data_IF_767668023993
#
_entry.id   IF_767668023993
#
_cell.length_a   1.000
_cell.length_b   1.000
_cell.length_c   1.000
_cell.angle_alpha   90.00
_cell.angle_beta   90.00
_cell.angle_gamma   90.00
#
_symmetry.space_group_name_H-M   'P 1'
#
loop_
_entity.id
_entity.type
_entity.pdbx_description
1 polymer ?
#
# COMPACT_ATOMS: atom_id res chain seq x y z
N UNK A 1 95.29 -3.77 6.46
CA UNK A 1 96.41 -4.54 5.90
C UNK A 1 95.78 -5.83 5.94
N UNK A 2 95.55 -6.40 4.67
CA UNK A 2 95.15 -7.64 4.10
C UNK A 2 93.36 -8.03 3.96
N UNK A 3 92.75 -8.46 3.13
CA UNK A 3 92.73 -8.61 2.04
C UNK A 3 91.74 -9.54 2.05
N UNK A 4 91.22 -9.62 0.11
CA UNK A 4 90.75 -10.70 -0.72
C UNK A 4 90.03 -11.34 -0.56
N UNK A 5 88.59 -12.16 -0.74
CA UNK A 5 88.23 -11.85 -2.27
C UNK A 5 86.71 -12.85 -2.38
N UNK A 6 85.98 -12.46 -3.45
CA UNK A 6 85.19 -12.65 -4.02
C UNK A 6 84.43 -14.22 -4.04
N UNK A 7 83.31 -14.39 -4.13
CA UNK A 7 82.49 -15.56 -4.56
C UNK A 7 81.18 -15.83 -4.94
N UNK A 8 79.86 -15.23 -5.34
CA UNK A 8 79.24 -15.55 -6.24
C UNK A 8 78.25 -16.45 -6.24
N UNK A 9 76.79 -16.37 -6.21
CA UNK A 9 75.87 -16.86 -6.01
C UNK A 9 74.80 -16.88 -6.74
N UNK A 10 74.22 -16.23 -8.35
CA UNK A 10 73.10 -15.88 -8.69
C UNK A 10 71.63 -17.26 -8.23
N UNK A 11 70.64 -16.29 -7.51
CA UNK A 11 69.66 -17.39 -7.23
C UNK A 11 68.16 -15.84 -7.26
N UNK A 12 68.09 -15.96 -8.53
CA UNK A 12 66.74 -16.07 -8.78
C UNK A 12 65.79 -15.40 -7.41
N UNK A 13 64.16 -14.35 -7.94
CA UNK A 13 63.29 -14.46 -6.96
C UNK A 13 62.79 -13.15 -7.01
N UNK A 14 62.73 -12.36 -8.08
CA UNK A 14 62.06 -11.12 -8.46
C UNK A 14 60.52 -11.60 -7.83
N UNK A 15 60.24 -10.83 -6.49
CA UNK A 15 58.82 -10.62 -6.26
C UNK A 15 57.83 -8.94 -5.30
N UNK A 16 58.04 -8.65 -6.70
CA UNK A 16 58.02 -6.64 -5.64
C UNK A 16 56.52 -7.13 -5.41
N UNK A 17 56.07 -6.67 -4.15
CA UNK A 17 54.84 -6.44 -3.82
C UNK A 17 54.23 -5.02 -4.75
N UNK A 18 53.13 -5.86 -5.18
CA UNK A 18 52.48 -4.64 -6.35
C UNK A 18 50.74 -4.66 -5.63
N UNK A 19 50.70 -4.07 -4.60
CA UNK A 19 49.32 -3.17 -4.29
C UNK A 19 48.47 -4.46 -5.15
N UNK A 20 47.79 -5.70 -4.79
CA UNK A 20 46.54 -6.04 -5.25
C UNK A 20 44.88 -5.25 -4.63
N UNK A 21 44.52 -4.45 -5.75
CA UNK A 21 43.07 -3.49 -5.48
C UNK A 21 42.54 -4.87 -5.55
N UNK A 22 41.58 -5.12 -5.03
CA UNK A 22 40.71 -6.33 -4.49
C UNK A 22 39.65 -5.57 -4.83
N UNK A 23 38.89 -6.12 -6.91
CA UNK A 23 38.50 -6.21 -7.52
C UNK A 23 36.60 -6.29 -6.53
N UNK A 24 36.33 -4.99 -6.85
CA UNK A 24 34.63 -4.83 -6.51
C UNK A 24 34.18 -5.51 -7.44
N UNK A 25 33.32 -6.69 -7.14
CA UNK A 25 32.55 -7.49 -8.05
C UNK A 25 31.61 -6.33 -8.88
N UNK A 26 31.61 -5.94 -9.98
CA UNK A 26 30.71 -5.23 -10.69
C UNK A 26 29.29 -6.53 -10.55
N UNK A 27 28.62 -5.97 -9.65
CA UNK A 27 27.07 -6.71 -9.65
C UNK A 27 26.75 -6.01 -11.46
N UNK A 28 26.25 -6.83 -12.31
CA UNK A 28 25.55 -6.74 -13.60
C UNK A 28 24.71 -5.96 -13.17
N UNK A 29 24.31 -4.35 -13.77
CA UNK A 29 23.21 -3.47 -13.70
C UNK A 29 21.61 -4.30 -12.99
N UNK A 30 21.73 -4.25 -11.91
CA UNK A 30 19.91 -4.35 -11.77
C UNK A 30 19.65 -3.27 -12.74
N UNK A 31 18.46 -3.99 -13.50
CA UNK A 31 17.59 -3.01 -14.40
C UNK A 31 17.00 -2.48 -13.35
N UNK A 32 17.49 -0.85 -13.37
CA UNK A 32 16.61 0.02 -12.71
C UNK A 32 15.01 0.28 -12.61
N UNK A 33 15.00 -0.84 -11.81
CA UNK A 33 13.10 -0.75 -11.58
C UNK A 33 12.21 0.40 -11.28
N UNK A 34 11.73 0.86 -11.81
CA UNK A 34 10.47 2.03 -12.08
C UNK A 34 9.97 1.49 -10.37
N UNK A 35 10.24 2.75 -9.38
CA UNK A 35 9.58 2.78 -8.13
C UNK A 35 8.57 3.24 -8.77
N UNK A 36 7.37 2.74 -7.73
CA UNK A 36 6.04 2.93 -7.85
C UNK A 36 5.66 3.08 -6.69
N UNK A 37 5.49 4.53 -6.44
CA UNK A 37 5.00 4.83 -5.46
C UNK A 37 2.95 5.56 -5.36
N UNK A 38 2.30 4.78 -4.32
CA UNK A 38 0.95 5.12 -4.63
C UNK A 38 0.77 6.12 -3.00
N UNK A 39 -0.38 7.07 -3.61
CA UNK A 39 -0.70 8.00 -2.40
C UNK A 39 -1.74 8.30 -2.47
N UNK A 40 -2.73 7.55 -1.23
CA UNK A 40 -3.97 7.52 -0.90
C UNK A 40 -4.48 7.70 0.17
N UNK A 41 -5.52 8.61 0.41
CA UNK A 41 -5.89 8.52 2.37
C UNK A 41 -6.44 7.19 2.23
N UNK A 42 -6.09 6.72 3.54
CA UNK A 42 -6.45 5.27 3.83
C UNK A 42 -8.17 4.95 4.40
N UNK A 43 -8.07 4.19 4.13
CA UNK A 43 -9.75 3.04 3.44
C UNK A 43 -9.78 2.27 5.03
N UNK A 44 -11.30 2.34 5.33
CA UNK A 44 -11.81 1.63 5.83
C UNK A 44 -12.69 0.29 5.50
N UNK A 45 -11.44 -1.05 5.81
CA UNK A 45 -11.60 -2.26 5.20
C UNK A 45 -11.30 -2.05 3.68
N UNK A 46 -10.19 -1.67 3.21
CA UNK A 46 -10.33 -1.16 1.95
C UNK A 46 -11.34 -2.08 1.15
N UNK A 47 -11.27 -1.22 -0.47
CA UNK A 47 -11.98 -1.43 -1.55
C UNK A 47 -10.86 -2.48 -2.38
N UNK A 48 -11.35 -3.75 -2.54
CA UNK A 48 -10.69 -4.43 -3.75
C UNK A 48 -9.32 -3.50 -4.66
N UNK A 49 -9.93 -2.64 -4.95
CA UNK A 49 -9.09 -1.91 -6.01
C UNK A 49 -7.60 -1.10 -5.07
N UNK A 50 -8.24 -0.86 -4.08
CA UNK A 50 -7.29 0.16 -3.18
C UNK A 50 -6.28 -1.25 -2.20
N UNK A 51 -7.52 -2.51 -2.10
CA UNK A 51 -6.11 -3.52 -2.00
C UNK A 51 -4.81 -4.12 -2.86
N UNK A 52 -5.46 -4.01 -4.33
CA UNK A 52 -4.79 -3.98 -5.50
C UNK A 52 -3.31 -3.08 -5.33
N UNK A 53 -3.76 -1.47 -4.76
CA UNK A 53 -2.46 -0.85 -4.88
C UNK A 53 -1.32 -1.26 -3.87
N UNK A 54 -2.07 -2.02 -2.62
CA UNK A 54 -0.93 -2.85 -1.93
C UNK A 54 0.29 -3.93 -2.43
N UNK A 55 -0.82 -4.97 -3.33
CA UNK A 55 0.28 -5.86 -3.85
C UNK A 55 0.91 -5.48 -4.88
N UNK A 56 0.97 -3.83 -5.28
CA UNK A 56 1.68 -3.80 -6.60
C UNK A 56 2.70 -2.43 -6.73
N UNK A 57 2.25 -1.35 -5.74
CA UNK A 57 3.06 -0.26 -5.38
C UNK A 57 4.33 -0.80 -4.46
N UNK A 58 5.58 -0.27 -5.09
CA UNK A 58 6.48 -0.32 -3.82
C UNK A 58 6.94 -0.10 -2.88
N UNK A 59 5.91 1.69 -2.40
CA UNK A 59 5.39 2.47 -1.71
C UNK A 59 4.24 2.89 -1.28
N UNK A 60 3.37 2.74 -0.50
CA UNK A 60 1.95 3.21 -0.02
C UNK A 60 2.40 4.59 0.96
N UNK A 61 2.02 5.61 0.66
CA UNK A 61 1.91 6.35 1.36
C UNK A 61 0.67 6.59 1.89
N UNK A 62 0.05 6.70 2.85
CA UNK A 62 -1.39 7.00 3.30
C UNK A 62 -1.34 8.64 3.87
N UNK A 63 -2.01 8.97 3.39
CA UNK A 63 -2.75 10.33 2.88
C UNK A 63 -3.39 10.74 4.17
N UNK A 64 -3.16 10.20 5.04
CA UNK A 64 -4.36 10.73 6.56
C UNK A 64 -4.36 12.12 6.56
N UNK A 65 -3.58 13.05 6.36
CA UNK A 65 -3.44 14.25 6.49
C UNK A 65 -4.61 14.90 5.24
N UNK A 66 -4.48 14.48 4.43
CA UNK A 66 -5.94 15.21 3.46
C UNK A 66 -7.56 15.07 4.11
N UNK A 67 -8.22 15.72 3.24
CA UNK A 67 -9.34 16.19 3.55
C UNK A 67 -10.20 14.75 3.98
N UNK A 68 -11.07 14.87 4.12
CA UNK A 68 -12.31 13.45 4.24
C UNK A 68 -13.25 13.97 3.41
N UNK A 69 -13.39 13.02 2.65
CA UNK A 69 -14.79 12.89 1.43
C UNK A 69 -15.51 12.38 1.68
N UNK A 70 -17.00 12.24 1.56
CA UNK A 70 -18.17 11.69 1.40
C UNK A 70 -18.43 10.25 0.61
N UNK A 71 -16.98 10.82 -0.45
CA UNK A 71 -17.48 9.50 -1.63
C UNK A 71 -15.60 8.81 -1.51
N UNK A 72 -15.28 8.69 -0.17
CA UNK A 72 -14.30 7.91 -0.41
C UNK A 72 -14.71 7.22 0.64
N UNK A 73 -13.52 6.13 0.44
CA UNK A 73 -14.34 4.45 1.50
C UNK A 73 -13.87 4.89 3.28
N UNK A 74 -13.55 5.98 3.14
CA UNK A 74 -12.93 6.41 4.91
C UNK A 74 -13.79 5.60 6.31
N UNK A 75 -15.14 6.04 5.85
CA UNK A 75 -15.91 5.60 6.73
C UNK A 75 -16.86 4.51 6.57
N UNK A 76 -16.79 3.58 5.27
CA UNK A 76 -17.50 2.63 5.01
C UNK A 76 -17.26 2.10 4.22
N UNK A 77 -17.86 0.23 4.25
CA UNK A 77 -17.28 -0.83 3.60
C UNK A 77 -18.44 -1.25 3.20
N UNK A 78 -18.60 -2.20 2.05
CA UNK A 78 -19.82 -3.43 1.90
C UNK A 78 -18.90 -4.53 2.37
N UNK A 79 -20.06 -5.08 3.34
CA UNK A 79 -19.80 -6.77 3.32
C UNK A 79 -20.38 -7.78 2.26
N UNK A 80 -20.93 -8.85 2.12
CA UNK A 80 -21.68 -10.50 1.92
C UNK A 80 -22.59 -9.88 2.88
N UNK A 81 -24.12 -10.43 2.53
CA UNK A 81 -24.89 -11.19 3.18
C UNK A 81 -25.82 -12.03 2.27
N UNK A 82 -26.93 -13.04 3.48
CA UNK A 82 -27.69 -13.55 2.36
C UNK A 82 -28.91 -13.01 1.24
N UNK A 83 -29.04 -11.70 1.75
CA UNK A 83 -29.39 -10.45 1.06
C UNK A 83 -28.85 -9.69 -0.18
N UNK A 84 -27.72 -9.81 -0.46
CA UNK A 84 -26.96 -9.46 -1.13
C UNK A 84 -25.72 -8.77 -0.43
N UNK A 85 -25.52 -7.11 -0.56
CA UNK A 85 -24.76 -6.53 0.27
C UNK A 85 -25.22 -5.43 1.04
N UNK A 86 -24.42 -5.51 2.08
CA UNK A 86 -24.77 -4.59 3.04
C UNK A 86 -23.60 -3.51 3.63
N UNK A 87 -23.97 -2.25 4.11
CA UNK A 87 -22.92 -1.36 4.21
C UNK A 87 -22.91 -1.26 5.91
N UNK A 88 -21.23 -1.46 5.86
CA UNK A 88 -20.57 -0.86 7.41
C UNK A 88 -20.44 0.30 7.22
N UNK A 89 -20.99 1.05 8.12
CA UNK A 89 -20.74 2.60 8.84
C UNK A 89 -20.10 2.69 9.85
N UNK A 90 -18.70 3.60 9.79
CA UNK A 90 -18.17 3.96 10.90
C UNK A 90 -18.86 5.14 11.30
N UNK A 91 -19.60 5.53 11.98
CA UNK A 91 -20.02 6.75 12.66
C UNK A 91 -19.09 7.55 13.23
N UNK A 92 -19.02 9.04 12.54
CA UNK A 92 -18.39 10.96 12.68
C UNK A 92 -18.76 11.37 13.51
N UNK A 93 -18.18 12.32 14.16
CA UNK A 93 -19.11 13.76 13.87
C UNK A 93 -18.90 14.50 12.71
N UNK A 94 -20.06 15.36 12.74
CA UNK A 94 -19.95 16.55 11.43
C UNK A 94 -18.30 16.35 11.09
N UNK A 95 -18.38 16.44 9.33
CA UNK A 95 -16.54 17.27 9.43
C UNK A 95 -17.27 18.04 8.70
N UNK A 96 -16.27 19.25 8.71
CA UNK A 96 -16.07 20.36 8.35
C UNK A 96 -15.44 20.23 6.90
N UNK A 97 -16.03 20.90 5.70
CA UNK A 97 -15.20 21.22 4.66
C UNK A 97 -13.64 21.68 4.67
N UNK A 98 -12.84 20.54 4.05
CA UNK A 98 -11.39 20.16 4.40
C UNK A 98 -10.86 19.91 5.55
N UNK A 99 -11.87 19.56 6.56
CA UNK A 99 -11.46 18.69 7.28
C UNK A 99 -10.57 17.75 7.40
N UNK A 100 -8.82 17.27 7.66
CA UNK A 100 -8.18 16.31 7.26
C UNK A 100 -8.69 14.65 7.93
N UNK A 101 -8.50 13.74 8.06
CA UNK A 101 -9.02 12.69 8.63
C UNK A 101 -8.28 12.28 9.86
N UNK A 102 -7.16 12.75 9.99
CA UNK A 102 -6.45 12.92 11.35
C UNK A 102 -7.56 14.03 12.50
N UNK A 103 -8.24 14.54 11.89
CA UNK A 103 -9.29 15.48 13.08
C UNK A 103 -10.44 14.73 12.93
N UNK A 104 -10.62 14.23 12.04
CA UNK A 104 -12.20 13.44 12.02
C UNK A 104 -12.38 12.61 13.54
N UNK A 105 -13.47 12.85 13.89
CA UNK A 105 -13.66 12.09 15.40
C UNK A 105 -14.68 11.06 14.79
N UNK A 106 -14.42 9.55 15.37
CA UNK A 106 -15.38 8.39 15.61
C UNK A 106 -16.27 8.95 17.22
N UNK A 107 -17.35 8.39 16.06
CA UNK A 107 -18.71 8.53 17.54
C UNK A 107 -18.49 6.95 18.05
N UNK A 108 -18.71 6.86 19.26
CA UNK A 108 -18.91 5.56 19.78
C UNK A 108 -20.39 5.72 20.41
N UNK A 109 -20.93 5.01 19.28
CA UNK A 109 -22.75 4.96 19.86
C UNK A 109 -22.96 2.97 19.85
N UNK A 110 -22.35 2.42 19.69
CA UNK A 110 -21.80 0.95 19.89
C UNK A 110 -21.60 0.12 18.66
N UNK A 111 -21.60 0.92 17.27
CA UNK A 111 -21.26 0.98 16.03
C UNK A 111 -20.15 -0.57 16.00
N UNK A 112 -19.40 -0.75 16.85
CA UNK A 112 -18.00 -1.59 17.10
C UNK A 112 -18.66 -3.08 17.00
N UNK A 113 -19.89 -3.23 18.07
CA UNK A 113 -20.69 -4.45 18.35
C UNK A 113 -21.71 -4.47 17.23
N UNK A 114 -22.46 -3.65 16.70
CA UNK A 114 -23.23 -3.64 15.54
C UNK A 114 -22.55 -4.34 14.53
N UNK A 115 -21.12 -3.72 13.91
CA UNK A 115 -20.56 -4.46 12.87
C UNK A 115 -19.86 -5.64 12.93
N UNK A 116 -19.03 -6.14 14.09
CA UNK A 116 -18.90 -7.17 14.68
C UNK A 116 -19.99 -8.65 14.46
N UNK A 117 -21.22 -8.27 15.47
CA UNK A 117 -22.62 -8.84 15.22
C UNK A 117 -22.68 -9.15 13.57
N UNK A 118 -22.65 -7.84 12.90
CA UNK A 118 -22.82 -8.52 11.08
C UNK A 118 -21.94 -9.25 10.81
N UNK A 119 -20.82 -8.77 11.24
CA UNK A 119 -19.68 -10.20 10.84
C UNK A 119 -19.76 -11.37 10.82
N UNK A 120 -20.07 -11.54 12.12
CA UNK A 120 -20.45 -12.85 12.69
C UNK A 120 -21.26 -13.91 11.97
N UNK A 121 -22.79 -12.79 11.94
CA UNK A 121 -24.01 -13.05 11.25
C UNK A 121 -23.70 -13.99 9.40
N UNK A 122 -22.61 -12.92 8.76
CA UNK A 122 -22.60 -12.81 7.65
C UNK A 122 -21.32 -14.17 7.32
N UNK A 123 -19.96 -14.28 7.84
CA UNK A 123 -19.44 -14.36 7.85
C UNK A 123 -18.92 -16.16 9.04
N UNK A 124 -19.72 -15.76 9.90
CA UNK A 124 -19.04 -17.37 10.68
C UNK A 124 -19.01 -18.35 10.49
N UNK A 125 -19.78 -18.51 9.11
CA UNK A 125 -19.36 -20.18 8.60
C UNK A 125 -18.21 -19.97 7.52
N UNK A 126 -17.43 -18.92 7.71
CA UNK A 126 -16.51 -19.21 6.35
C UNK A 126 -15.23 -19.31 6.80
N UNK A 127 -14.19 -20.41 6.05
CA UNK A 127 -13.47 -20.81 6.20
C UNK A 127 -12.33 -20.86 7.10
N UNK A 128 -11.75 -18.51 6.77
CA UNK A 128 -10.79 -17.84 7.50
C UNK A 128 -11.90 -17.11 8.72
N UNK A 129 -12.91 -17.06 9.08
CA UNK A 129 -13.56 -16.21 9.96
C UNK A 129 -12.69 -16.04 11.60
N UNK A 130 -12.74 -17.61 11.97
CA UNK A 130 -12.19 -18.06 13.29
C UNK A 130 -10.42 -17.34 13.43
N UNK A 131 -9.57 -16.89 12.47
CA UNK A 131 -8.37 -16.75 12.12
C UNK A 131 -8.41 -14.98 12.02
N UNK A 132 -9.28 -14.43 10.74
CA UNK A 132 -9.55 -13.07 10.39
C UNK A 132 -10.15 -12.15 11.44
N UNK A 133 -11.27 -12.71 12.30
CA UNK A 133 -11.96 -11.91 12.93
C UNK A 133 -11.70 -11.47 14.47
N UNK A 134 -10.64 -12.11 15.05
CA UNK A 134 -10.21 -11.74 16.22
C UNK A 134 -9.17 -10.84 16.21
N UNK A 135 -8.31 -10.49 14.92
CA UNK A 135 -7.48 -9.60 14.15
C UNK A 135 -8.23 -8.66 14.15
N UNK A 136 -9.59 -8.59 13.37
CA UNK A 136 -10.39 -7.19 13.22
C UNK A 136 -10.87 -6.70 14.08
N UNK A 137 -11.14 -7.59 15.60
CA UNK A 137 -11.55 -6.55 16.31
C UNK A 137 -10.46 -6.16 17.02
N UNK A 138 -9.17 -6.47 16.76
CA UNK A 138 -8.40 -5.14 17.31
C UNK A 138 -8.63 -3.92 16.46
N UNK A 139 -8.71 -3.99 15.18
CA UNK A 139 -8.76 -2.83 14.17
C UNK A 139 -10.09 -2.16 14.34
N UNK A 140 -10.96 -2.76 15.26
CA UNK A 140 -12.27 -2.28 14.95
C UNK A 140 -12.01 -1.11 16.77
N UNK A 141 -11.68 -1.98 17.34
CA UNK A 141 -11.23 -1.21 18.82
C UNK A 141 -10.31 0.02 18.82
N UNK A 142 -9.65 0.41 17.52
CA UNK A 142 -8.57 1.28 17.53
C UNK A 142 -9.12 2.54 17.86
N UNK A 143 -8.53 3.68 18.83
CA UNK A 143 -9.25 4.42 19.26
C UNK A 143 -8.27 5.86 18.33
N UNK A 144 -8.78 6.71 18.72
CA UNK A 144 -8.93 8.02 18.13
C UNK A 144 -9.61 8.36 17.21
N UNK A 145 -8.42 8.93 16.04
CA UNK A 145 -9.44 10.18 14.63
C UNK A 145 -9.58 8.53 13.97
N UNK A 146 -10.43 9.17 12.55
CA UNK A 146 -10.89 8.39 11.75
C UNK A 146 -9.53 8.15 10.68
N UNK A 147 -8.70 8.51 11.03
CA UNK A 147 -7.22 8.36 10.34
C UNK A 147 -6.32 7.12 11.07
N UNK A 148 -6.79 7.53 12.27
CA UNK A 148 -5.80 5.78 12.97
C UNK A 148 -6.39 4.83 12.82
N UNK A 149 -7.76 4.87 13.49
CA UNK A 149 -8.61 3.52 12.31
C UNK A 149 -8.17 3.00 11.06
N UNK A 150 -8.23 4.32 10.17
CA UNK A 150 -8.60 3.33 8.75
C UNK A 150 -6.73 3.11 8.58
N UNK A 151 -5.81 3.66 9.23
CA UNK A 151 -4.68 2.90 8.77
C UNK A 151 -4.49 1.92 9.37
N UNK A 152 -4.87 1.78 10.57
CA UNK A 152 -5.02 0.03 11.37
C UNK A 152 -5.45 -0.85 10.54
N UNK A 153 -6.33 -0.63 9.52
CA UNK A 153 -7.17 -1.55 8.83
C UNK A 153 -6.77 -1.51 7.59
N UNK A 154 -6.25 -0.43 6.56
CA UNK A 154 -5.17 -0.63 5.85
C UNK A 154 -3.76 -1.73 6.19
N UNK A 155 -3.06 -1.21 7.82
CA UNK A 155 -1.95 -2.37 7.51
C UNK A 155 -2.49 -3.30 8.20
N UNK A 156 -3.52 -3.96 8.99
CA UNK A 156 -4.14 -5.16 8.62
C UNK A 156 -4.42 -5.75 7.35
N UNK A 157 -4.86 -5.16 6.62
CA UNK A 157 -4.88 -5.49 5.05
C UNK A 157 -3.81 -5.83 4.54
N UNK A 158 -2.66 -5.20 4.75
CA UNK A 158 -1.37 -5.47 4.14
C UNK A 158 -0.67 -6.87 4.57
N UNK A 159 -0.83 -6.96 6.43
CA UNK A 159 -0.30 -8.12 6.56
C UNK A 159 -1.02 -9.25 6.14
N UNK A 160 -2.13 -9.32 5.87
CA UNK A 160 -2.71 -10.47 5.55
C UNK A 160 -2.78 -10.71 3.92
N UNK A 161 -2.43 -9.81 3.19
CA UNK A 161 -2.21 -9.89 1.46
C UNK A 161 -0.56 -10.25 1.26
N UNK A 162 0.31 -9.87 2.50
CA UNK A 162 1.27 -10.52 2.32
C UNK A 162 2.31 -9.18 1.64
N UNK A 163 1.48 -8.39 1.46
CA UNK A 163 2.01 -6.64 0.88
C UNK A 163 3.70 -6.64 0.83
N UNK A 164 4.47 -6.73 0.23
CA UNK A 164 6.01 -5.94 0.11
C UNK A 164 6.06 -4.63 0.09
N UNK A 165 4.82 -4.11 -0.27
CA UNK A 165 4.51 -2.43 -0.25
C UNK A 165 5.34 -2.00 1.41
N UNK A 166 6.22 -1.09 0.99
CA UNK A 166 6.23 0.44 1.91
C UNK A 166 5.34 1.55 2.60
N UNK A 167 5.25 0.82 4.07
CA UNK A 167 3.76 2.03 4.43
C UNK A 167 4.12 3.07 5.25
N UNK A 168 4.05 4.15 4.35
CA UNK A 168 4.18 5.52 5.34
C UNK A 168 2.88 6.38 5.33
N UNK A 169 2.90 6.97 6.57
CA UNK A 169 2.21 8.05 6.90
C UNK A 169 2.24 9.87 6.02
N UNK A 170 1.19 10.09 5.48
CA UNK A 170 1.76 11.31 5.29
C UNK A 170 1.70 12.40 6.55
N UNK A 171 1.39 12.13 7.68
CA UNK A 171 1.43 12.76 9.26
C UNK A 171 2.53 12.25 9.74
N UNK A 172 3.16 10.99 9.45
CA UNK A 172 4.72 11.55 9.73
C UNK A 172 6.37 11.48 9.03
N UNK A 173 5.94 12.43 7.54
CA UNK A 173 6.67 13.18 6.97
C UNK A 173 6.86 14.10 7.32
N UNK A 174 8.24 15.17 7.10
CA UNK A 174 8.43 16.15 7.01
C UNK A 174 7.57 17.60 6.33
N UNK A 175 7.15 18.08 7.71
CA UNK A 175 6.03 18.63 6.82
C UNK A 175 4.53 18.42 7.15
N UNK A 176 4.32 17.60 7.29
CA UNK A 176 3.26 16.86 7.36
C UNK A 176 2.13 17.14 6.29
N UNK A 177 2.50 16.94 5.04
CA UNK A 177 2.17 17.71 3.39
C UNK A 177 0.61 17.07 3.61
N UNK A 178 0.60 18.04 3.25
CA UNK A 178 -1.28 17.62 2.77
C UNK A 178 -2.24 17.73 1.51
N UNK A 179 -1.29 17.56 0.42
CA UNK A 179 -1.43 17.80 -0.87
C UNK A 179 -0.81 16.92 -1.80
N UNK A 180 -1.43 16.02 -2.42
CA UNK A 180 -0.66 15.22 -3.50
C UNK A 180 0.65 15.26 -3.72
N UNK A 181 1.04 16.52 -4.50
CA UNK A 181 1.79 17.04 -4.93
C UNK A 181 3.13 16.88 -4.24
N UNK A 182 2.79 18.00 -2.67
CA UNK A 182 3.52 17.72 -1.72
C UNK A 182 4.38 16.17 -1.14
N UNK A 183 3.28 15.50 -0.80
CA UNK A 183 3.32 14.23 -0.49
C UNK A 183 4.61 13.74 -1.33
N UNK A 184 4.34 13.85 -2.98
CA UNK A 184 4.97 13.03 -3.89
C UNK A 184 6.27 13.42 -3.66
N UNK A 185 6.46 15.10 -3.53
CA UNK A 185 7.90 15.55 -3.26
C UNK A 185 8.67 14.99 -1.96
N UNK A 186 7.83 15.15 -0.86
CA UNK A 186 8.53 15.12 0.56
C UNK A 186 9.04 13.30 0.28
N UNK A 187 8.04 13.02 -0.18
CA UNK A 187 8.10 10.72 -0.37
C UNK A 187 9.04 10.80 -1.40
N UNK A 188 9.64 11.58 -1.97
CA UNK A 188 11.16 11.35 -3.36
C UNK A 188 9.94 10.75 -4.47
N UNK A 189 8.89 10.22 -4.62
CA UNK A 189 8.46 9.55 -5.18
C UNK A 189 8.79 9.75 -7.28
N UNK A 190 9.11 8.83 -7.46
CA UNK A 190 9.46 8.88 -9.17
C UNK A 190 8.50 8.78 -9.94
N UNK A 191 7.31 7.57 -9.64
CA UNK A 191 6.39 7.34 -10.25
C UNK A 191 5.36 7.15 -9.54
N UNK A 192 4.17 7.80 -9.36
CA UNK A 192 2.71 7.83 -8.49
C UNK A 192 1.96 6.71 -9.57
N UNK A 193 1.80 5.91 -8.96
CA UNK A 193 0.45 4.93 -8.79
C UNK A 193 -0.50 5.02 -8.56
N UNK A 194 -1.83 5.26 -9.32
CA UNK A 194 -3.02 5.60 -9.37
C UNK A 194 -4.05 4.37 -9.74
N UNK A 195 -5.53 5.06 -9.21
CA UNK A 195 -6.76 3.94 -9.78
C UNK A 195 -7.15 4.93 -10.93
N UNK A 196 -8.07 4.61 -12.10
CA UNK A 196 -8.73 4.61 -12.84
C UNK A 196 -9.15 6.18 -12.69
N UNK A 197 -10.13 6.04 -12.02
CA UNK A 197 -11.09 7.39 -11.41
C UNK A 197 -10.09 8.36 -10.95
N UNK A 198 -8.93 8.31 -10.53
CA UNK A 198 -8.14 9.57 -10.22
C UNK A 198 -7.15 9.94 -11.00
N UNK A 199 -6.80 9.51 -11.93
CA UNK A 199 -5.68 9.20 -13.34
C UNK A 199 -5.60 10.72 -13.71
N UNK A 200 -6.24 11.33 -14.06
CA UNK A 200 -6.29 12.61 -14.45
C UNK A 200 -5.98 13.42 -13.60
N UNK A 201 -6.91 13.59 -12.25
CA UNK A 201 -6.48 14.35 -11.33
C UNK A 201 -5.39 14.50 -10.62
N UNK A 202 -4.56 13.36 -10.42
CA UNK A 202 -3.34 13.08 -10.03
C UNK A 202 -2.24 13.22 -10.93
N UNK A 203 -2.27 13.06 -12.71
CA UNK A 203 -1.30 13.78 -13.55
C UNK A 203 -1.10 15.12 -13.35
N UNK A 204 -2.37 15.49 -13.08
CA UNK A 204 -2.43 17.48 -13.09
C UNK A 204 -1.89 17.37 -11.97
N UNK A 205 -1.66 17.21 -11.22
CA UNK A 205 -1.62 17.61 -9.76
C UNK A 205 0.41 17.36 -9.52
N UNK A 206 0.50 16.11 -9.58
CA UNK A 206 2.22 15.57 -9.75
C UNK A 206 3.19 15.95 -10.86
N UNK A 207 4.42 16.16 -10.84
CA UNK A 207 4.96 16.85 -11.62
C UNK A 207 5.67 15.37 -12.20
N UNK A 208 5.43 13.92 -12.10
CA UNK A 208 6.22 12.81 -12.09
C UNK A 208 4.94 12.17 -13.10
N UNK A 209 6.02 11.18 -13.81
CA UNK A 209 5.42 9.99 -14.59
C UNK A 209 4.40 9.37 -14.10
N UNK A 210 2.93 9.34 -14.46
CA UNK A 210 2.06 8.27 -13.32
C UNK A 210 1.50 7.28 -14.37
N UNK A 211 1.34 6.15 -13.35
CA UNK A 211 1.52 5.11 -13.76
C UNK A 211 -0.46 4.80 -13.17
N UNK A 212 -1.34 3.98 -14.44
CA UNK A 212 -2.54 3.66 -14.01
C UNK A 212 -2.67 2.09 -13.62
N UNK A 213 -3.13 1.73 -12.79
CA UNK A 213 -3.28 0.33 -11.89
C UNK A 213 -4.73 -0.16 -13.13
N UNK A 214 -5.13 -0.77 -13.54
CA UNK A 214 -5.92 -1.40 -13.84
C UNK A 214 -7.14 -2.41 -13.34
N UNK A 215 -7.83 -2.33 -12.82
CA UNK A 215 -8.71 -3.70 -11.89
C UNK A 215 -10.18 -3.61 -12.42
N UNK A 216 -10.35 -5.02 -12.47
CA UNK A 216 -11.67 -5.33 -13.48
C UNK A 216 -11.43 -6.90 -12.01
N UNK A 217 -12.82 -6.73 -11.32
CA UNK A 217 -13.05 -7.86 -10.29
C UNK A 217 -13.31 -9.05 -11.04
N UNK A 218 -12.74 -10.11 -10.63
CA UNK A 218 -12.52 -11.44 -11.38
C UNK A 218 -13.50 -12.42 -10.09
N UNK A 219 -14.64 -12.73 -11.09
CA UNK A 219 -15.14 -14.01 -9.79
C UNK A 219 -14.66 -14.85 -9.06
N UNK A 220 -14.85 -14.65 -7.65
CA UNK A 220 -14.32 -15.38 -6.94
C UNK A 220 -15.52 -16.43 -6.15
N UNK A 221 -15.05 -17.50 -5.53
CA UNK A 221 -16.01 -18.16 -4.55
C UNK A 221 -16.29 -17.45 -3.40
N UNK A 222 -17.39 -17.10 -2.78
CA UNK A 222 -17.69 -15.97 -1.92
C UNK A 222 -18.55 -16.93 -0.67
N UNK A 223 -19.57 -16.55 0.22
CA UNK A 223 -20.50 -17.22 0.79
C UNK A 223 -21.69 -17.06 0.21
N UNK A 224 -22.51 -18.24 -0.17
CA UNK A 224 -23.76 -18.53 -0.81
C UNK A 224 -23.61 -18.21 -2.05
N UNK A 225 -25.04 -17.99 -2.52
CA UNK A 225 -24.86 -18.31 -4.08
C UNK A 225 -24.76 -17.23 -4.74
N UNK A 226 -24.38 -17.17 -6.09
CA UNK A 226 -23.54 -16.31 -7.27
C UNK A 226 -22.65 -15.51 -6.38
N UNK A 227 -22.57 -14.19 -7.56
CA UNK A 227 -21.63 -13.31 -7.09
C UNK A 227 -21.76 -12.01 -6.87
N UNK A 228 -21.12 -11.69 -5.94
CA UNK A 228 -21.97 -10.41 -5.82
C UNK A 228 -20.26 -9.06 -5.88
N UNK A 229 -19.99 -8.17 -6.89
CA UNK A 229 -19.42 -7.66 -6.60
C UNK A 229 -19.11 -5.92 -6.04
N UNK A 230 -18.08 -6.09 -6.00
CA UNK A 230 -17.73 -4.67 -5.31
C UNK A 230 -17.74 -4.49 -3.64
N UNK A 231 -17.73 -5.56 -2.69
CA UNK A 231 -17.38 -6.09 -1.67
C UNK A 231 -16.02 -5.16 -1.04
N UNK A 232 -16.34 -5.42 0.46
CA UNK A 232 -14.74 -4.60 0.65
C UNK A 232 -13.30 -6.05 1.04
N UNK A 233 -12.30 -5.56 1.36
CA UNK A 233 -11.40 -6.84 1.42
C UNK A 233 -11.57 -8.09 2.58
N UNK A 234 -12.88 -7.33 3.38
CA UNK A 234 -13.37 -8.48 4.49
C UNK A 234 -13.89 -9.39 4.10
N UNK A 235 -15.11 -9.63 2.80
CA UNK A 235 -14.87 -10.62 2.16
C UNK A 235 -14.25 -11.46 1.48
N UNK A 236 -13.49 -11.15 0.78
CA UNK A 236 -12.20 -11.54 0.49
C UNK A 236 -11.14 -12.40 1.37
N UNK A 237 -10.71 -11.85 2.40
CA UNK A 237 -10.15 -12.54 3.39
C UNK A 237 -10.35 -13.51 4.51
N UNK A 238 -12.46 -13.16 4.82
CA UNK A 238 -13.15 -14.48 5.35
C UNK A 238 -12.86 -15.58 4.48
N UNK A 239 -13.09 -15.42 3.16
CA UNK A 239 -13.42 -16.58 2.60
C UNK A 239 -11.75 -17.21 1.85
N UNK A 240 -11.44 -16.71 1.87
CA UNK A 240 -9.46 -17.00 1.18
C UNK A 240 -8.67 -17.08 1.98
N UNK A 241 -8.78 -16.37 3.15
CA UNK A 241 -7.67 -16.34 4.24
C UNK A 241 -6.54 -16.25 3.43
N UNK A 242 -5.11 -17.10 3.27
CA UNK A 242 -3.53 -16.72 3.27
C UNK A 242 -3.42 -16.73 1.09
N UNK A 243 -4.85 -16.87 0.62
CA UNK A 243 -4.66 -17.32 -0.42
C UNK A 243 -5.30 -15.62 -1.08
N UNK A 244 -5.81 -15.03 -0.38
CA UNK A 244 -6.40 -13.75 -0.93
C UNK A 244 -5.58 -12.84 -1.33
N UNK A 245 -4.26 -12.81 -1.78
CA UNK A 245 -3.23 -11.79 -2.39
C UNK A 245 -3.25 -12.62 -3.65
N UNK A 246 -3.32 -13.65 -3.80
CA UNK A 246 -3.62 -15.03 -5.16
C UNK A 246 -4.94 -14.40 -6.06
N UNK A 247 -5.85 -14.65 -5.52
CA UNK A 247 -7.36 -14.16 -5.90
C UNK A 247 -6.92 -13.11 -6.08
N UNK A 248 -6.51 -11.91 -5.40
CA UNK A 248 -7.07 -10.48 -5.45
C UNK A 248 -6.18 -9.96 -6.76
N UNK A 249 -4.59 -10.95 -7.46
CA UNK A 249 -3.79 -10.96 -7.87
C UNK A 249 -4.89 -11.43 -9.81
N UNK A 250 -5.46 -11.86 -9.52
CA UNK A 250 -6.29 -12.52 -10.49
C UNK A 250 -7.12 -11.05 -11.19
N UNK A 251 -7.13 -10.13 -10.11
CA UNK A 251 -8.64 -9.07 -11.00
C UNK A 251 -7.49 -7.50 -10.76
N UNK A 252 -6.20 -7.75 -11.18
CA UNK A 252 -5.52 -6.78 -11.61
C UNK A 252 -4.73 -7.28 -12.93
N UNK A 253 -5.54 -6.50 -14.00
CA UNK A 253 -5.57 -6.40 -15.22
C UNK A 253 -3.56 -6.12 -15.74
N UNK A 254 -3.33 -5.06 -15.72
CA UNK A 254 -2.11 -3.99 -16.48
C UNK A 254 -1.82 -3.14 -15.60
N UNK A 255 -0.56 -2.25 -15.41
CA UNK A 255 -0.23 -1.02 -14.80
C UNK A 255 -0.08 0.11 -16.08
N UNK A 256 -0.31 0.68 -16.62
CA UNK A 256 -0.09 1.42 -17.59
C UNK A 256 0.49 2.87 -17.66
N UNK A 257 0.86 3.29 -19.25
CA UNK A 257 1.20 4.46 -18.27
C UNK A 257 -0.04 5.89 -19.15
N UNK A 258 -0.14 6.42 -17.36
CA UNK A 258 -0.87 7.59 -18.11
C UNK A 258 -0.24 8.75 -19.18
N UNK A 259 -1.12 9.25 -20.15
CA UNK A 259 -0.85 10.01 -20.64
C UNK A 259 0.43 10.47 -20.52
N UNK A 260 1.26 10.43 -21.76
CA UNK A 260 3.30 10.29 -22.20
C UNK A 260 3.51 11.70 -21.54
N UNK A 261 4.40 11.65 -20.88
CA UNK A 261 4.66 13.26 -20.42
C UNK A 261 4.83 14.61 -20.83
N UNK A 262 3.76 15.56 -21.11
CA UNK A 262 4.12 16.79 -21.24
C UNK A 262 5.43 17.60 -20.69
N UNK A 263 6.33 17.71 -21.80
CA UNK A 263 7.56 18.55 -21.22
C UNK A 263 7.57 19.79 -20.38
N UNK A 264 7.62 19.99 -19.49
CA UNK A 264 7.93 20.95 -18.33
C UNK A 264 8.56 21.92 -19.53
N UNK A 265 7.60 22.94 -20.03
CA UNK A 265 7.66 24.21 -21.05
C UNK A 265 8.56 25.18 -19.44
N UNK A 266 9.73 25.48 -20.00
CA UNK A 266 11.18 26.17 -19.35
C UNK A 266 9.93 27.72 -19.81
N UNK A 267 9.57 28.99 -18.73
CA UNK A 267 9.35 29.99 -19.31
C UNK A 267 9.39 30.72 -17.79
#
# INVERSE_FOLDING_TARGET
MRGHDVSAGEGSGKDAARTALSSSAFHPLRRLRVLLTAIRPPEFAPRLPYAALLLTADRLVLADTFAFSRQGGHNRTRIRTDKGALWLSVPRRHAGLGQPLTEVEVVDDGWRRRHAAALTAAYGSASFFEHVMPEWADVLATPGSLADLTVASVRFTARWLKSEAEIVRASDLPGRPSALAEVADVAGATTVLTLPESARRDAEAVGVPVRVLRFEEAERRQGGEGFVPGLGVLDLLMTHGPAAADVLRASVQRVDAFGAPRPRTAS
#
